data_IF_796248182388
#
_entry.id   IF_796248182388
#
_cell.length_a   1.000
_cell.length_b   1.000
_cell.length_c   1.000
_cell.angle_alpha   90.00
_cell.angle_beta   90.00
_cell.angle_gamma   90.00
#
_symmetry.space_group_name_H-M   'P 1'
#
loop_
_entity.id
_entity.type
_entity.pdbx_description
1 polymer ?
#
# COMPACT_ATOMS: atom_id res chain seq x y z
N UNK A 1 7.32 12.96 -15.70
CA UNK A 1 7.32 11.63 -15.85
C UNK A 1 7.82 11.20 -14.16
N UNK A 2 7.06 10.58 -13.05
CA UNK A 2 7.21 10.41 -12.23
C UNK A 2 8.19 8.65 -11.97
N UNK A 3 9.61 9.41 -10.81
CA UNK A 3 10.22 8.30 -10.60
C UNK A 3 9.41 7.10 -9.31
N UNK A 4 9.36 6.05 -9.86
CA UNK A 4 8.70 5.65 -8.81
C UNK A 4 9.43 4.42 -8.15
N UNK A 5 9.51 3.80 -7.00
CA UNK A 5 10.67 2.77 -6.21
C UNK A 5 9.60 1.65 -5.53
N UNK A 6 9.75 0.77 -5.26
CA UNK A 6 9.51 -0.13 -4.52
C UNK A 6 10.53 -0.25 -2.92
N UNK A 7 9.59 0.24 -1.76
CA UNK A 7 10.29 -0.69 -0.47
C UNK A 7 9.22 -1.24 -0.01
N UNK A 8 10.27 -2.76 0.69
CA UNK A 8 9.27 -3.52 1.44
C UNK A 8 9.85 -3.51 3.37
N UNK A 9 8.84 -4.22 3.62
CA UNK A 9 8.70 -3.88 5.22
C UNK A 9 10.28 -4.42 5.64
N UNK A 10 10.84 -5.30 4.73
CA UNK A 10 12.33 -6.14 5.72
C UNK A 10 13.63 -4.68 5.12
N UNK A 11 13.21 -4.33 4.35
CA UNK A 11 14.22 -3.20 3.93
C UNK A 11 14.62 -1.75 4.78
N UNK A 12 13.33 -1.63 6.21
CA UNK A 12 12.82 -0.44 6.53
C UNK A 12 14.45 0.07 7.57
N UNK A 13 15.45 -0.99 7.18
CA UNK A 13 16.52 -0.78 8.38
C UNK A 13 17.61 -0.61 7.52
N UNK A 14 17.75 -0.38 5.89
CA UNK A 14 18.75 -0.09 5.07
C UNK A 14 18.81 1.52 5.00
N UNK A 15 19.90 1.75 4.81
CA UNK A 15 20.32 3.49 4.85
C UNK A 15 19.59 3.80 3.31
N UNK A 16 18.98 3.94 3.21
CA UNK A 16 17.93 4.04 1.82
C UNK A 16 17.79 5.81 1.67
N UNK A 17 17.28 6.52 2.81
CA UNK A 17 16.96 7.54 2.84
C UNK A 17 17.36 8.64 1.70
N UNK A 18 18.84 8.42 1.47
CA UNK A 18 19.41 9.24 0.07
C UNK A 18 18.66 9.14 -0.94
N UNK A 19 18.36 7.71 -1.26
CA UNK A 19 18.35 7.34 -2.40
C UNK A 19 16.60 7.53 -2.98
N UNK A 20 15.92 7.22 -2.09
CA UNK A 20 14.29 7.91 -1.57
C UNK A 20 14.31 9.53 -1.64
N UNK A 21 14.90 10.02 -1.60
CA UNK A 21 15.04 11.12 -1.71
C UNK A 21 15.01 12.05 -3.21
N UNK A 22 15.32 10.92 -4.04
CA UNK A 22 15.87 11.37 -5.46
C UNK A 22 14.33 10.68 -6.26
N UNK A 23 13.41 9.84 -5.76
CA UNK A 23 12.53 9.53 -6.40
C UNK A 23 10.98 10.11 -5.83
N UNK A 24 9.80 10.12 -6.70
CA UNK A 24 9.22 10.62 -6.56
C UNK A 24 8.04 9.96 -5.71
N UNK A 25 7.68 8.80 -5.82
CA UNK A 25 7.35 7.74 -5.30
C UNK A 25 7.15 6.32 -4.66
N UNK A 26 7.45 6.02 -3.41
CA UNK A 26 7.83 4.93 -2.72
C UNK A 26 6.28 3.66 -2.83
N UNK A 27 6.69 2.81 -3.73
CA UNK A 27 5.23 1.53 -3.56
C UNK A 27 5.50 0.93 -2.23
N UNK A 28 4.74 0.95 -1.47
CA UNK A 28 5.26 0.01 0.15
C UNK A 28 4.41 -1.30 0.18
N UNK A 29 5.44 -2.44 0.47
CA UNK A 29 4.43 -3.77 0.52
C UNK A 29 5.43 -4.50 1.49
N UNK A 30 4.79 -5.03 2.35
CA UNK A 30 4.70 -5.84 3.39
C UNK A 30 4.70 -7.59 2.58
N UNK A 31 5.72 -8.31 2.36
CA UNK A 31 6.74 -9.44 1.73
C UNK A 31 5.46 -10.44 2.51
N UNK A 32 5.59 -10.54 4.05
CA UNK A 32 5.10 -11.93 4.46
C UNK A 32 3.64 -11.63 4.74
N UNK A 33 2.83 -12.25 4.72
CA UNK A 33 1.14 -12.36 4.90
C UNK A 33 1.14 -11.79 6.31
N UNK A 34 2.36 -12.93 7.14
CA UNK A 34 1.99 -12.20 8.77
C UNK A 34 2.14 -11.37 9.55
N UNK A 35 3.07 -11.00 9.11
CA UNK A 35 4.12 -9.23 8.90
C UNK A 35 2.65 -7.66 8.62
N UNK A 36 1.78 -7.76 8.16
CA UNK A 36 0.54 -7.30 8.18
C UNK A 36 0.23 -6.75 9.05
N UNK A 37 0.61 -7.72 10.47
CA UNK A 37 -0.01 -7.19 11.64
C UNK A 37 0.68 -6.08 12.17
N UNK A 38 2.14 -5.88 11.55
CA UNK A 38 2.83 -4.73 12.11
C UNK A 38 2.91 -3.61 11.07
N UNK A 39 1.76 -3.47 10.21
CA UNK A 39 1.58 -2.78 8.86
C UNK A 39 1.90 -1.11 9.18
N UNK A 40 0.77 -0.80 10.08
CA UNK A 40 1.00 0.18 10.61
C UNK A 40 1.97 0.89 11.39
N UNK A 41 2.79 -0.14 12.40
CA UNK A 41 4.22 1.05 12.66
C UNK A 41 5.46 0.54 11.75
N UNK A 42 5.21 -0.35 10.74
CA UNK A 42 6.25 -0.62 9.57
C UNK A 42 5.75 1.21 8.36
N UNK A 43 4.67 1.29 8.17
CA UNK A 43 4.30 2.57 7.55
C UNK A 43 4.77 3.62 8.02
N UNK A 44 4.70 3.93 9.75
CA UNK A 44 5.45 5.02 10.36
C UNK A 44 6.65 5.37 9.88
N UNK A 45 7.53 4.00 9.96
CA UNK A 45 8.94 4.23 9.54
C UNK A 45 9.11 4.53 7.91
N UNK A 46 8.38 3.93 7.15
CA UNK A 46 8.59 4.68 5.76
C UNK A 46 8.00 6.33 5.43
N UNK A 47 7.42 6.68 6.13
CA UNK A 47 6.64 8.06 6.74
C UNK A 47 8.13 8.97 6.69
N UNK A 48 9.21 8.11 7.90
CA UNK A 48 10.03 8.69 8.61
C UNK A 48 11.12 8.62 7.39
N UNK A 49 11.55 7.62 6.90
CA UNK A 49 12.64 6.96 6.01
C UNK A 49 12.59 8.10 4.31
N UNK A 50 11.13 8.14 4.26
CA UNK A 50 11.29 8.64 2.57
C UNK A 50 9.95 10.21 2.61
N UNK A 51 10.57 10.84 3.87
CA UNK A 51 9.25 12.39 3.85
C UNK A 51 8.96 12.85 2.72
N UNK A 52 9.37 13.41 1.64
CA UNK A 52 9.27 13.77 0.54
C UNK A 52 8.61 13.16 -0.84
N UNK A 53 8.56 11.58 -0.98
CA UNK A 53 8.48 10.90 -1.77
C UNK A 53 6.52 10.93 -1.02
N UNK A 54 6.06 10.80 -2.16
CA UNK A 54 4.43 10.69 -1.88
C UNK A 54 4.51 9.05 -1.86
N UNK A 55 2.81 8.34 -1.18
CA UNK A 55 3.41 7.25 -0.84
C UNK A 55 2.04 6.33 -1.56
N UNK A 56 2.14 5.03 -1.94
CA UNK A 56 0.98 3.88 -2.69
C UNK A 56 1.11 2.87 -1.94
N UNK A 57 0.30 2.24 -1.05
CA UNK A 57 0.06 1.18 0.04
C UNK A 57 0.00 0.06 -1.47
N UNK A 58 0.99 -0.80 -1.42
CA UNK A 58 0.84 -2.48 -2.03
C UNK A 58 -0.17 -3.01 -1.40
N UNK A 59 -0.33 -4.25 -2.00
CA UNK A 59 -1.63 -5.00 -1.80
C UNK A 59 -2.00 -6.19 -2.26
N UNK A 60 -0.82 -7.52 -1.41
CA UNK A 60 -1.04 -9.12 -2.19
C UNK A 60 -1.89 -9.28 -2.34
N UNK A 61 -3.02 -10.11 -3.27
CA UNK A 61 -3.74 -11.08 -3.06
C UNK A 61 -3.33 -12.73 -2.92
N UNK A 62 -1.99 -12.84 -2.91
CA UNK A 62 -1.39 -13.84 -2.60
C UNK A 62 -0.11 -13.99 -1.73
N UNK A 63 0.21 -15.49 -1.06
CA UNK A 63 0.99 -14.95 0.08
C UNK A 63 1.94 -16.06 -0.88
N UNK A 64 3.12 -14.99 -0.96
CA UNK A 64 4.32 -15.61 -2.07
C UNK A 64 5.22 -16.38 -1.35
N UNK A 65 5.27 -16.16 0.27
CA UNK A 65 6.52 -16.13 1.16
C UNK A 65 6.05 -18.06 1.40
N UNK A 66 5.03 -17.67 1.60
CA UNK A 66 3.90 -19.62 1.47
C UNK A 66 3.58 -20.41 0.67
N UNK A 67 3.45 -19.39 -1.07
CA UNK A 67 3.28 -20.47 -1.34
C UNK A 67 1.28 -20.69 -1.24
N UNK A 68 1.01 -19.66 -0.79
CA UNK A 68 -0.82 -20.14 -0.54
C UNK A 68 -1.61 -18.66 -0.85
N UNK A 69 -2.86 -18.72 -0.92
CA UNK A 69 -4.17 -17.62 -1.32
C UNK A 69 -3.75 -16.87 0.08
N UNK A 70 -4.02 -15.20 0.07
CA UNK A 70 -3.88 -14.58 0.99
C UNK A 70 -5.32 -14.88 1.81
N UNK A 71 -5.05 -15.08 3.00
CA UNK A 71 -6.32 -14.75 3.88
C UNK A 71 -6.90 -13.87 3.84
N UNK A 72 -8.61 -14.35 3.87
CA UNK A 72 -9.47 -12.72 3.48
C UNK A 72 -9.49 -11.74 4.76
N UNK A 73 -8.80 -12.07 6.38
CA UNK A 73 -9.09 -11.12 7.44
C UNK A 73 -7.75 -10.11 7.40
N UNK A 74 -6.53 -11.03 6.66
CA UNK A 74 -5.08 -10.38 5.95
C UNK A 74 -5.57 -9.15 5.20
N UNK A 75 -6.38 -9.70 3.91
CA UNK A 75 -6.89 -8.83 2.69
C UNK A 75 -8.12 -7.70 3.36
N UNK A 76 -8.64 -7.71 4.39
CA UNK A 76 -9.52 -6.81 5.03
C UNK A 76 -8.97 -6.23 5.60
N UNK A 77 -7.79 -6.30 6.54
CA UNK A 77 -7.21 -5.53 7.59
C UNK A 77 -6.12 -4.65 6.17
N UNK A 78 -5.39 -5.05 5.52
CA UNK A 78 -5.01 -4.09 4.88
C UNK A 78 -5.81 -3.36 3.37
N UNK A 79 -7.05 -3.72 3.31
CA UNK A 79 -7.71 -2.66 2.54
C UNK A 79 -8.37 -1.49 3.29
N UNK A 80 -8.71 -2.06 4.69
CA UNK A 80 -9.05 -1.29 5.69
C UNK A 80 -8.38 -0.03 6.57
N UNK A 81 -7.29 -0.49 6.46
CA UNK A 81 -5.62 0.33 6.60
C UNK A 81 -5.99 1.31 5.41
N UNK A 82 -5.41 0.57 3.81
CA UNK A 82 -5.15 1.58 2.76
C UNK A 82 -6.44 2.95 2.82
N UNK A 83 -8.07 2.17 2.90
CA UNK A 83 -8.71 3.23 2.90
C UNK A 83 -8.71 4.37 3.91
N UNK A 84 -8.37 3.55 5.01
CA UNK A 84 -7.88 4.97 6.15
C UNK A 84 -7.14 6.01 5.79
N UNK A 85 -6.05 5.34 5.35
CA UNK A 85 -4.77 6.14 5.15
C UNK A 85 -5.01 6.80 3.32
N UNK A 86 -5.69 6.79 2.71
CA UNK A 86 -6.32 7.66 1.45
C UNK A 86 -7.26 8.80 2.28
N UNK A 87 -8.12 8.48 2.51
CA UNK A 87 -9.38 9.33 3.69
C UNK A 87 -8.21 10.66 4.10
N UNK A 88 -6.97 10.25 4.98
CA UNK A 88 -6.23 11.12 5.94
C UNK A 88 -5.63 11.82 4.82
N UNK A 89 -5.19 11.12 3.41
CA UNK A 89 -4.14 12.11 2.71
C UNK A 89 -2.61 10.93 2.89
N UNK A 90 -2.69 10.39 3.75
CA UNK A 90 -1.46 9.52 3.97
C UNK A 90 -0.30 8.69 2.93
N UNK A 91 -1.42 8.24 2.14
CA UNK A 91 -0.98 7.60 0.78
C UNK A 91 -2.12 8.28 -0.45
N UNK A 92 -1.66 8.27 -1.84
CA UNK A 92 -2.53 8.65 -2.56
C UNK A 92 -2.79 7.62 -3.47
N UNK A 93 -2.62 6.60 -3.00
CA UNK A 93 -3.35 4.81 -4.04
C UNK A 93 -2.81 3.73 -3.49
N UNK A 94 -3.83 2.73 -3.41
CA UNK A 94 -3.45 1.53 -3.76
C UNK A 94 -3.08 0.37 -5.13
N UNK A 95 -2.24 -0.28 -5.11
CA UNK A 95 -1.67 -1.00 -5.72
C UNK A 95 -2.27 -2.79 -5.15
N UNK A 96 -3.35 -3.66 -6.40
CA UNK A 96 -3.38 -5.06 -5.83
C UNK A 96 -2.81 -5.88 -6.77
N UNK A 97 -2.07 -6.74 -6.09
CA UNK A 97 -1.26 -7.86 -7.07
C UNK A 97 -1.71 -9.16 -6.81
N UNK A 98 -1.62 -10.35 -7.09
CA UNK A 98 -1.48 -10.61 -8.73
C UNK A 98 -2.68 -10.41 -9.67
N UNK A 99 -2.68 -10.10 -10.89
CA UNK A 99 -3.42 -9.87 -11.74
C UNK A 99 -4.15 -11.64 -12.35
N UNK A 100 -3.11 -11.69 -12.18
CA UNK A 100 -2.88 -13.50 -12.98
C UNK A 100 -3.59 -14.41 -12.17
N UNK A 101 -4.19 -14.18 -10.92
CA UNK A 101 -4.91 -15.04 -9.65
C UNK A 101 -6.42 -14.43 -9.58
N UNK A 102 -7.05 -13.52 -10.46
CA UNK A 102 -8.16 -12.70 -10.31
C UNK A 102 -9.50 -13.64 -10.85
N UNK A 103 -9.01 -14.52 -11.63
CA UNK A 103 -10.45 -15.50 -12.24
C UNK A 103 -10.12 -16.55 -11.69
N UNK A 104 -9.51 -17.09 -10.47
CA UNK A 104 -9.31 -18.54 -10.23
C UNK A 104 -10.56 -18.41 -9.02
N UNK A 105 -11.13 -17.49 -8.67
CA UNK A 105 -12.16 -17.98 -7.35
C UNK A 105 -12.13 -17.64 -6.25
N UNK A 106 -10.71 -16.80 -5.74
CA UNK A 106 -9.94 -16.99 -4.34
C UNK A 106 -10.53 -16.34 -3.39
N UNK A 107 -10.88 -16.87 -2.46
CA UNK A 107 -11.91 -15.83 -1.63
C UNK A 107 -10.98 -14.44 -0.76
N UNK A 108 -10.06 -14.17 -1.12
CA UNK A 108 -9.59 -13.01 -0.89
C UNK A 108 -9.91 -11.62 -2.02
N UNK A 109 -9.73 -12.48 -3.39
CA UNK A 109 -9.71 -11.61 -4.20
C UNK A 109 -11.07 -11.39 -4.48
N UNK A 110 -12.52 -12.23 -4.19
CA UNK A 110 -13.84 -12.53 -4.84
C UNK A 110 -14.70 -10.94 -3.21
N UNK A 111 -13.24 -11.51 -2.41
CA UNK A 111 -13.73 -10.35 -1.03
C UNK A 111 -13.12 -9.00 -1.19
N UNK A 112 -11.98 -8.46 -1.98
CA UNK A 112 -11.62 -6.87 -2.53
C UNK A 112 -12.39 -7.01 -3.54
N UNK A 113 -12.63 -7.84 -4.42
CA UNK A 113 -13.69 -7.35 -5.65
C UNK A 113 -14.84 -6.68 -5.21
N UNK A 114 -15.78 -7.49 -4.23
CA UNK A 114 -16.70 -6.58 -3.74
C UNK A 114 -16.40 -5.53 -2.94
N UNK A 115 -15.44 -5.60 -2.43
CA UNK A 115 -14.87 -4.21 -1.23
C UNK A 115 -14.55 -3.13 -2.46
N UNK A 116 -13.91 -3.60 -3.60
CA UNK A 116 -13.85 -2.62 -4.57
C UNK A 116 -15.08 -1.71 -4.93
N UNK A 117 -16.17 -2.63 -5.23
CA UNK A 117 -16.99 -1.89 -5.65
C UNK A 117 -18.25 -1.42 -5.03
N UNK A 118 -18.10 -1.60 -3.48
CA UNK A 118 -18.47 -1.14 -2.56
C UNK A 118 -18.23 0.30 -2.07
N UNK A 119 -16.66 0.68 -2.11
CA UNK A 119 -15.70 1.60 -1.59
C UNK A 119 -15.14 2.54 -2.53
N UNK A 120 -15.05 1.74 -4.00
CA UNK A 120 -14.53 2.45 -5.34
C UNK A 120 -14.72 3.53 -5.20
N UNK A 121 -16.17 4.12 -5.27
CA UNK A 121 -16.84 5.03 -5.86
C UNK A 121 -16.72 6.18 -4.69
N UNK A 122 -16.71 6.31 -3.23
CA UNK A 122 -16.65 6.56 -2.15
C UNK A 122 -15.72 7.89 -2.41
N UNK A 123 -16.12 9.38 -2.02
CA UNK A 123 -15.35 10.28 -2.26
C UNK A 123 -13.85 10.54 -1.23
N UNK A 124 -12.53 10.58 -1.67
CA UNK A 124 -11.19 10.38 -1.01
C UNK A 124 -11.23 11.92 -0.50
N UNK A 125 -10.90 12.79 0.84
CA UNK A 125 -10.98 14.22 0.97
C UNK A 125 -9.44 13.88 0.60
N UNK A 126 -9.55 14.91 -0.56
CA UNK A 126 -7.84 15.26 -1.44
C UNK A 126 -7.85 16.88 -0.60
N UNK A 127 -6.74 16.80 0.24
CA UNK A 127 -5.94 17.89 0.36
C UNK A 127 -5.17 18.66 -0.53
N UNK A 128 -5.92 19.78 -1.01
CA UNK A 128 -5.13 19.99 -1.84
C UNK A 128 -3.76 20.92 -1.20
N UNK A 129 -2.77 20.89 -1.36
CA UNK A 129 -1.84 21.46 -1.45
C UNK A 129 -1.57 22.49 -1.65
N UNK A 130 -1.87 23.67 -0.84
CA UNK A 130 -2.05 25.30 -1.27
C UNK A 130 -0.53 25.46 -1.60
N UNK A 131 -0.21 25.31 -2.89
CA UNK A 131 1.09 25.89 -3.86
C UNK A 131 1.53 27.60 -3.21
N UNK A 132 2.22 27.57 -1.96
CA UNK A 132 2.75 28.96 -1.84
C UNK A 132 3.45 29.55 -3.04
N UNK A 133 2.96 30.33 -3.50
CA UNK A 133 3.76 31.31 -4.56
C UNK A 133 4.33 32.45 -3.45
N UNK A 134 5.39 32.44 -3.53
CA UNK A 134 5.93 33.95 -3.03
C UNK A 134 5.67 35.24 -3.74
#
# INVERSE_FOLDING_TARGET
MDLWVVLYDHQLDLPAGEHLKQCDKVTFWTWKAMEIKNLEQNFEQVEKLSPSCRKVLGCYMYDYSEGKPMLASLMQKQCNLGLRWLRQGRIEGMIFLASCICDLGLESVEWTRRWIQEMGDCPIRVKLSKNSSN
#
